data_IF_182975599977
#
_entry.id   IF_182975599977
#
_cell.length_a   1.000
_cell.length_b   1.000
_cell.length_c   1.000
_cell.angle_alpha   90.00
_cell.angle_beta   90.00
_cell.angle_gamma   90.00
#
_symmetry.space_group_name_H-M   'P 1'
#
loop_
_entity.id
_entity.type
_entity.pdbx_description
1 polymer ?
#
# COMPACT_ATOMS: atom_id res chain seq x y z
N UNK A 1 -1.94 18.84 1.89
CA UNK A 1 -1.59 17.59 2.54
C UNK A 1 -2.70 16.66 2.42
N UNK A 2 -2.80 15.19 2.01
CA UNK A 2 -3.34 14.47 1.91
C UNK A 2 -4.62 14.31 2.91
N UNK A 3 -4.42 14.53 4.09
CA UNK A 3 -5.29 14.91 5.22
C UNK A 3 -5.13 15.80 5.84
N UNK A 4 -6.46 16.54 5.73
CA UNK A 4 -6.79 17.52 6.43
C UNK A 4 -6.16 17.83 8.11
N UNK A 5 -5.64 18.74 8.04
CA UNK A 5 -5.23 19.24 9.66
C UNK A 5 -4.01 18.10 9.56
N UNK A 6 -3.52 16.96 9.18
CA UNK A 6 -2.96 15.98 9.47
C UNK A 6 -1.27 16.20 8.82
N UNK A 7 -0.41 15.87 10.15
CA UNK A 7 1.27 16.01 9.33
C UNK A 7 1.26 14.70 8.97
N UNK A 8 1.71 14.41 7.43
CA UNK A 8 2.22 13.11 7.42
C UNK A 8 3.42 13.20 7.61
N UNK A 9 4.31 12.15 8.44
CA UNK A 9 5.32 11.81 9.20
C UNK A 9 6.16 11.46 8.17
N UNK A 10 7.47 11.73 7.92
CA UNK A 10 8.69 11.78 7.57
C UNK A 10 8.71 10.12 7.61
N UNK A 11 9.16 9.27 8.73
CA UNK A 11 9.21 8.14 8.52
C UNK A 11 8.96 7.56 9.53
N UNK A 12 8.20 6.38 9.29
CA UNK A 12 7.32 5.38 10.10
C UNK A 12 8.07 4.09 10.54
N UNK A 13 8.24 3.96 11.77
CA UNK A 13 9.32 2.80 11.77
C UNK A 13 8.34 1.50 12.26
N UNK A 14 8.37 0.70 11.35
CA UNK A 14 8.04 -0.84 11.58
C UNK A 14 8.66 -1.89 12.45
N UNK A 15 10.08 -1.89 12.19
CA UNK A 15 11.15 -2.72 12.90
C UNK A 15 12.78 -2.31 12.77
N UNK A 16 14.05 -2.36 13.21
CA UNK A 16 15.58 -2.26 12.82
C UNK A 16 15.32 -2.50 11.42
N UNK A 17 15.05 -3.27 10.88
CA UNK A 17 15.10 -3.57 9.10
C UNK A 17 13.83 -3.18 8.48
N UNK A 18 12.52 -2.40 8.94
CA UNK A 18 11.22 -2.16 7.93
C UNK A 18 10.64 -0.96 8.41
N UNK A 19 10.63 -0.22 7.37
CA UNK A 19 10.12 1.16 7.52
C UNK A 19 9.31 1.79 6.37
N UNK A 20 8.67 2.35 6.55
CA UNK A 20 8.35 3.48 5.61
C UNK A 20 8.87 4.47 5.69
N UNK A 21 9.07 5.46 4.31
CA UNK A 21 9.45 6.40 4.18
C UNK A 21 8.67 7.25 3.25
N UNK A 22 8.39 8.56 3.45
CA UNK A 22 7.28 9.30 2.91
C UNK A 22 7.82 9.74 1.15
N UNK A 23 6.99 9.53 0.65
CA UNK A 23 6.97 9.97 -1.16
C UNK A 23 7.83 11.12 -1.14
N UNK A 24 8.89 11.19 -1.65
CA UNK A 24 9.69 12.49 -1.61
C UNK A 24 9.90 12.75 -4.00
N UNK A 25 8.82 12.45 -4.12
CA UNK A 25 8.73 12.43 -6.10
C UNK A 25 9.94 11.67 -6.42
N UNK A 26 11.31 11.20 -5.71
CA UNK A 26 12.42 10.16 -6.51
C UNK A 26 11.44 8.55 -6.72
N UNK A 27 11.07 8.33 -7.72
CA UNK A 27 10.21 7.38 -7.79
C UNK A 27 10.44 6.61 -9.21
N UNK A 28 11.57 6.74 -9.58
CA UNK A 28 12.26 6.54 -11.24
C UNK A 28 12.32 4.53 -10.91
N UNK A 29 13.18 4.43 -9.87
CA UNK A 29 13.23 2.86 -9.50
C UNK A 29 12.29 1.96 -9.01
N UNK A 30 10.95 3.20 -9.38
CA UNK A 30 9.84 1.98 -8.96
C UNK A 30 9.13 1.50 -10.37
N UNK A 31 9.66 2.14 -11.53
CA UNK A 31 8.97 1.82 -12.72
C UNK A 31 9.03 0.42 -12.79
N UNK A 32 10.55 -0.61 -12.68
CA UNK A 32 10.44 -1.71 -12.86
C UNK A 32 9.37 -2.56 -11.63
N UNK A 33 8.86 -2.03 -10.89
CA UNK A 33 7.82 -2.80 -10.29
C UNK A 33 6.25 -2.57 -11.15
N UNK A 34 6.19 -2.12 -11.88
CA UNK A 34 5.17 -1.68 -12.75
C UNK A 34 5.03 -2.22 -14.04
N UNK A 35 6.07 -2.90 -14.58
CA UNK A 35 6.47 -3.70 -15.62
C UNK A 35 6.23 -4.99 -15.47
N UNK A 36 6.19 -5.66 -14.52
CA UNK A 36 5.07 -7.09 -14.67
C UNK A 36 4.04 -7.05 -14.74
N UNK A 37 3.66 -7.78 -15.90
CA UNK A 37 2.05 -7.43 -15.93
C UNK A 37 1.56 -8.78 -15.25
N UNK A 38 1.73 -9.95 -15.35
CA UNK A 38 1.52 -10.61 -13.61
C UNK A 38 1.55 -9.85 -12.52
N UNK A 39 2.07 -8.83 -12.21
CA UNK A 39 1.86 -8.28 -10.84
C UNK A 39 0.89 -7.21 -11.24
N UNK A 40 0.89 -6.10 -12.47
CA UNK A 40 0.27 -5.39 -12.72
C UNK A 40 -1.59 -5.72 -12.68
N UNK A 41 -1.52 -6.58 -12.90
CA UNK A 41 -3.11 -7.87 -13.04
C UNK A 41 -3.25 -7.80 -11.45
N UNK A 42 -2.59 -7.75 -10.48
CA UNK A 42 -3.22 -7.91 -9.46
C UNK A 42 -3.27 -6.41 -8.72
N UNK A 43 -2.97 -5.41 -9.73
CA UNK A 43 -3.52 -4.03 -9.38
C UNK A 43 -4.39 -3.23 -9.88
N UNK A 44 -4.61 -3.77 -11.36
CA UNK A 44 -5.00 -3.06 -11.92
C UNK A 44 -5.38 -4.29 -13.39
N UNK A 45 -6.82 -4.67 -13.06
CA UNK A 45 -7.03 -5.92 -14.12
C UNK A 45 -7.73 -5.35 -15.52
N UNK A 46 -7.84 -3.99 -15.99
CA UNK A 46 -7.74 -3.62 -16.89
C UNK A 46 -6.71 -3.37 -17.65
N UNK A 47 -5.77 -3.29 -17.43
CA UNK A 47 -4.54 -2.55 -18.55
C UNK A 47 -4.00 -4.12 -18.76
N UNK A 48 -3.21 -4.19 -20.53
CA UNK A 48 -3.28 -5.58 -20.67
C UNK A 48 -1.59 -5.03 -20.99
N UNK A 49 -1.33 -3.97 -20.48
CA UNK A 49 0.66 -3.17 -20.89
C UNK A 49 1.12 -3.15 -19.94
N UNK A 50 2.53 -3.10 -19.36
CA UNK A 50 3.38 -2.29 -18.72
C UNK A 50 2.97 -0.97 -18.33
N UNK A 51 3.05 -0.21 -17.13
CA UNK A 51 2.74 1.04 -17.30
C UNK A 51 4.18 1.84 -17.90
N UNK A 52 3.50 3.16 -18.29
CA UNK A 52 4.79 3.77 -19.37
C UNK A 52 4.99 4.32 -17.60
N UNK A 53 6.45 5.41 -17.71
CA UNK A 53 6.52 6.52 -16.42
C UNK A 53 5.40 7.36 -16.37
N UNK A 54 4.73 7.84 -17.80
CA UNK A 54 3.77 8.87 -17.70
C UNK A 54 2.24 8.20 -16.93
N UNK A 55 2.45 6.90 -16.84
CA UNK A 55 0.87 6.76 -15.82
C UNK A 55 1.84 6.08 -14.74
N UNK A 56 2.85 5.85 -14.29
CA UNK A 56 3.52 5.70 -12.93
C UNK A 56 3.26 7.18 -12.12
N UNK A 57 4.07 7.82 -12.98
CA UNK A 57 3.93 9.54 -12.74
C UNK A 57 2.37 9.50 -12.33
N UNK A 58 1.04 9.86 -13.23
CA UNK A 58 0.04 10.14 -13.04
C UNK A 58 -0.56 9.37 -11.61
N UNK A 59 -0.18 8.15 -11.59
CA UNK A 59 -0.71 7.17 -10.16
C UNK A 59 -0.38 8.05 -9.41
N UNK A 60 0.78 8.07 -8.73
CA UNK A 60 1.81 8.76 -7.50
C UNK A 60 1.15 10.27 -7.39
N UNK A 61 0.90 11.02 -8.50
CA UNK A 61 0.33 11.92 -7.90
C UNK A 61 -1.42 12.27 -7.41
N UNK A 62 -2.02 11.19 -8.45
CA UNK A 62 -3.02 10.91 -7.60
C UNK A 62 -3.37 10.29 -5.62
N UNK A 63 -2.34 9.38 -5.95
CA UNK A 63 -2.52 8.84 -4.58
C UNK A 63 -1.73 9.64 -3.50
N UNK A 64 -0.83 11.00 -4.00
CA UNK A 64 0.10 11.21 -2.90
C UNK A 64 -0.80 12.78 -2.29
N UNK A 65 -2.16 12.93 -3.32
CA UNK A 65 -3.06 14.09 -3.14
C UNK A 65 -4.24 13.53 -2.51
N UNK A 66 -4.27 11.98 -2.15
CA UNK A 66 -5.37 11.51 -1.60
C UNK A 66 -5.20 10.67 -0.49
N UNK A 67 -4.27 10.51 -0.28
CA UNK A 67 -3.55 9.45 1.22
C UNK A 67 -2.16 9.73 1.19
N UNK A 68 -1.84 9.46 2.51
CA UNK A 68 -0.11 9.40 2.82
C UNK A 68 0.23 8.30 1.90
N UNK A 69 1.19 8.87 0.96
CA UNK A 69 2.26 7.61 0.42
C UNK A 69 3.58 7.80 0.77
N UNK A 70 4.01 6.73 0.88
CA UNK A 70 4.85 6.03 1.03
C UNK A 70 6.00 4.66 0.46
N UNK A 71 7.05 5.18 0.65
CA UNK A 71 7.56 3.57 0.00
C UNK A 71 7.87 2.93 1.23
N UNK A 72 7.56 1.67 1.09
CA UNK A 72 8.04 0.41 1.85
C UNK A 72 9.80 0.61 1.63
N UNK A 73 10.26 0.63 2.43
CA UNK A 73 11.89 0.48 2.34
C UNK A 73 12.38 -0.97 3.55
N UNK A 74 12.96 -1.62 3.12
CA UNK A 74 13.64 -2.89 4.25
C UNK A 74 14.83 -2.41 4.37
N UNK A 75 15.84 -2.71 4.87
CA UNK A 75 17.52 -2.81 5.57
C UNK A 75 18.11 -3.94 4.37
N UNK A 76 19.17 -3.57 3.93
CA UNK A 76 20.30 -4.14 3.31
C UNK A 76 21.74 -3.92 4.07
N UNK A 77 22.48 -4.59 4.07
CA UNK A 77 23.97 -4.20 4.17
C UNK A 77 24.11 -2.53 5.05
N UNK A 78 23.18 -2.53 5.65
CA UNK A 78 23.12 -1.12 6.40
C UNK A 78 22.37 0.23 5.74
N UNK A 79 21.72 -0.25 4.63
CA UNK A 79 21.01 0.70 4.14
C UNK A 79 19.58 0.82 3.55
N UNK A 80 18.80 1.06 3.85
CA UNK A 80 17.40 1.18 3.41
C UNK A 80 17.40 1.35 2.15
N UNK A 81 16.74 0.25 1.31
CA UNK A 81 16.19 -0.42 -0.17
C UNK A 81 14.71 -0.59 -0.02
N UNK A 82 14.28 0.49 -1.07
CA UNK A 82 12.76 0.56 -1.52
C UNK A 82 12.40 -0.70 -2.00
N UNK A 83 11.05 -1.44 -1.66
CA UNK A 83 10.94 -2.40 -2.25
C UNK A 83 9.31 -2.36 -2.52
N UNK A 84 8.70 -1.63 -2.76
CA UNK A 84 7.17 -1.22 -3.10
C UNK A 84 6.76 0.47 -2.36
N UNK A 85 5.55 0.58 -2.38
CA UNK A 85 4.75 1.01 -2.16
C UNK A 85 3.50 1.10 -1.29
N UNK A 86 2.95 1.92 -0.31
CA UNK A 86 1.38 2.17 0.25
C UNK A 86 1.22 3.18 -0.07
N UNK A 87 0.04 3.37 -0.18
CA UNK A 87 -1.02 4.73 0.06
C UNK A 87 -2.11 4.44 1.35
N UNK A 88 -1.77 5.48 2.27
CA UNK A 88 -2.90 5.40 3.58
C UNK A 88 -3.86 6.77 3.88
N UNK A 89 -5.33 6.32 3.46
CA UNK A 89 -6.11 7.45 3.84
C UNK A 89 -7.38 6.09 5.10
N UNK A 90 -8.64 7.03 5.06
CA UNK A 90 -9.37 6.25 5.74
C UNK A 90 -10.28 5.41 4.96
N UNK A 91 -10.28 5.50 3.55
CA UNK A 91 -11.37 4.91 3.03
C UNK A 91 -10.46 4.18 2.06
N UNK A 92 -9.57 3.79 1.66
CA UNK A 92 -8.59 2.79 1.21
C UNK A 92 -7.32 2.55 1.61
N UNK A 93 -6.34 1.71 1.53
CA UNK A 93 -4.83 1.18 1.67
C UNK A 93 -4.38 0.28 0.44
N UNK A 94 -3.97 1.25 -0.65
CA UNK A 94 -3.46 0.55 -2.10
C UNK A 94 -1.78 0.43 -1.39
N UNK A 95 -1.72 -0.79 -1.48
CA UNK A 95 -0.60 -1.59 -1.11
C UNK A 95 0.07 -2.69 -2.31
N UNK A 96 1.61 -2.27 -2.08
CA UNK A 96 2.60 -3.49 -3.85
C UNK A 96 3.88 -3.29 -2.87
N UNK A 97 4.33 -5.01 -3.08
CA UNK A 97 5.39 -5.29 -2.61
C UNK A 97 6.29 -5.62 -4.40
N UNK A 98 6.57 -4.42 -4.59
CA UNK A 98 7.32 -4.93 -5.94
C UNK A 98 8.31 -5.37 -6.41
N UNK A 99 9.44 -5.50 -5.01
CA UNK A 99 10.27 -6.46 -5.57
C UNK A 99 9.60 -7.60 -5.15
N UNK A 100 9.72 -8.80 -6.17
CA UNK A 100 9.40 -10.08 -5.75
C UNK A 100 9.63 -10.94 -4.71
N UNK A 101 11.13 -10.89 -5.05
CA UNK A 101 12.17 -11.80 -3.46
C UNK A 101 11.37 -11.22 -2.17
N UNK A 102 10.95 -10.32 -2.27
CA UNK A 102 10.06 -9.74 -1.00
C UNK A 102 8.84 -10.49 -0.92
N UNK A 103 7.89 -10.73 -1.49
CA UNK A 103 6.52 -11.26 -1.72
C UNK A 103 6.22 -12.47 -0.43
N UNK A 104 5.31 -13.05 0.29
CA UNK A 104 5.35 -13.83 0.79
C UNK A 104 5.74 -13.88 2.23
N UNK A 105 6.83 -13.24 2.60
CA UNK A 105 7.53 -13.34 3.73
C UNK A 105 6.98 -12.27 4.90
N UNK A 106 5.44 -12.03 4.65
CA UNK A 106 4.78 -10.99 5.93
C UNK A 106 5.16 -9.67 6.16
N UNK A 107 5.91 -8.89 5.21
CA UNK A 107 6.05 -7.26 4.98
C UNK A 107 4.72 -7.22 4.96
N UNK A 108 4.31 -7.23 3.85
CA UNK A 108 2.32 -6.71 4.02
C UNK A 108 1.88 -6.75 4.37
N UNK A 109 1.94 -7.47 5.47
CA UNK A 109 1.17 -7.53 6.76
C UNK A 109 1.69 -6.60 8.28
N UNK A 110 3.14 -6.86 8.28
CA UNK A 110 3.79 -5.62 9.16
C UNK A 110 3.59 -4.22 8.74
N UNK A 111 3.30 -3.71 7.49
CA UNK A 111 3.09 -2.87 6.86
C UNK A 111 1.60 -2.05 7.05
N UNK A 112 0.78 -3.04 7.26
CA UNK A 112 -0.85 -3.01 7.14
C UNK A 112 -1.33 -3.00 8.78
N UNK A 113 -0.63 -3.85 9.82
CA UNK A 113 -0.95 -3.51 11.59
C UNK A 113 -0.12 -1.99 11.51
N UNK A 114 0.89 -1.32 10.79
CA UNK A 114 1.30 0.15 11.39
C UNK A 114 0.52 1.05 10.74
N UNK A 115 0.11 0.50 10.26
CA UNK A 115 -1.25 1.74 9.38
C UNK A 115 -2.49 1.92 10.16
N UNK A 116 -2.85 0.22 10.69
CA UNK A 116 -3.83 0.37 11.34
C UNK A 116 -2.95 1.18 13.16
N UNK A 117 -2.06 1.22 13.73
CA UNK A 117 -2.05 2.23 14.30
C UNK A 117 -1.79 3.39 14.31
N UNK A 118 -1.03 3.89 13.11
CA UNK A 118 -1.73 5.02 12.49
C UNK A 118 -2.93 5.50 12.53
N UNK A 119 -3.78 4.85 11.97
CA UNK A 119 -5.38 5.05 11.81
C UNK A 119 -5.72 5.24 13.37
N UNK A 120 -5.33 4.29 14.30
CA UNK A 120 -5.77 4.82 15.67
C UNK A 120 -5.32 6.15 16.06
N UNK A 121 -3.84 6.64 15.69
CA UNK A 121 -3.40 8.09 15.96
C UNK A 121 -4.35 8.97 15.76
N UNK A 122 -4.97 9.26 14.32
CA UNK A 122 -4.97 10.01 13.48
C UNK A 122 -7.23 9.44 14.49
N UNK A 123 -6.95 8.89 15.01
CA UNK A 123 -8.86 9.04 15.69
C UNK A 123 -10.13 8.73 14.73
N UNK A 124 -9.48 7.73 13.82
CA UNK A 124 -10.46 7.01 13.02
C UNK A 124 -11.02 6.03 13.66
N UNK A 125 -12.13 5.99 13.77
CA UNK A 125 -12.78 4.74 14.95
C UNK A 125 -13.18 3.85 13.82
N UNK A 126 -12.60 3.88 12.31
CA UNK A 126 -13.02 2.78 11.23
C UNK A 126 -11.87 3.21 10.33
N UNK A 127 -11.45 1.94 9.16
CA UNK A 127 -11.01 2.04 8.19
C UNK A 127 -11.79 1.19 7.38
N UNK A 128 -10.82 1.39 5.77
CA UNK A 128 -11.76 0.62 5.07
C UNK A 128 -10.58 0.31 4.06
N UNK A 129 -11.13 -0.54 2.94
CA UNK A 129 -10.75 -1.30 1.65
C UNK A 129 -11.17 -1.24 0.58
N UNK A 130 -11.17 -0.27 -0.56
CA UNK A 130 -12.44 -0.18 -1.28
C UNK A 130 -12.63 -1.76 -2.20
N UNK A 131 -11.39 -1.90 -2.96
CA UNK A 131 -11.77 -3.49 -3.39
C UNK A 131 -10.05 -3.97 -3.30
N UNK A 132 -10.10 -5.34 -3.01
CA UNK A 132 -9.34 -6.45 -3.64
C UNK A 132 -9.84 -7.18 -4.77
N UNK A 133 -9.15 -7.78 -5.38
CA UNK A 133 -9.78 -8.29 -6.73
C UNK A 133 -9.69 -9.99 -6.34
N UNK A 134 -10.75 -10.76 -6.82
CA UNK A 134 -11.25 -12.30 -6.04
C UNK A 134 -10.26 -13.25 -6.13
N UNK A 135 -9.55 -12.79 -7.13
CA UNK A 135 -7.78 -13.63 -7.95
C UNK A 135 -6.63 -12.98 -6.83
N UNK A 136 -6.84 -11.93 -6.20
CA UNK A 136 -5.73 -11.33 -5.26
C UNK A 136 -5.88 -12.34 -3.80
N UNK A 137 -5.67 -13.19 -3.96
CA UNK A 137 -5.83 -14.18 -2.67
C UNK A 137 -4.55 -13.85 -1.61
N UNK A 138 -3.61 -13.35 -1.81
CA UNK A 138 -2.88 -13.19 -1.13
C UNK A 138 -2.95 -11.72 -0.56
N UNK A 139 -3.73 -10.58 -1.19
CA UNK A 139 -3.78 -9.45 0.00
C UNK A 139 -5.11 -9.56 0.61
N UNK A 140 -6.38 -10.62 0.24
CA UNK A 140 -6.85 -10.62 0.80
C UNK A 140 -6.71 -11.10 2.01
N UNK A 141 -6.36 -12.42 2.16
CA UNK A 141 -5.36 -13.08 3.81
C UNK A 141 -4.61 -12.00 4.18
N UNK A 142 -3.95 -11.15 3.49
CA UNK A 142 -2.90 -10.34 4.56
C UNK A 142 -4.05 -9.23 5.47
N UNK A 143 -4.99 -8.61 4.44
CA UNK A 143 -6.21 -7.94 5.01
C UNK A 143 -6.86 -8.77 6.52
N UNK A 144 -7.27 -10.01 6.03
CA UNK A 144 -7.95 -10.67 6.77
C UNK A 144 -7.24 -10.87 8.09
N UNK A 145 -6.30 -11.35 7.80
CA UNK A 145 -4.65 -11.88 8.99
C UNK A 145 -4.76 -10.33 10.31
N UNK A 146 -5.26 -9.11 8.99
CA UNK A 146 -4.78 -7.83 10.11
C UNK A 146 -6.14 -7.60 10.79
N UNK A 147 -7.19 -8.17 10.88
CA UNK A 147 -8.69 -8.22 11.75
C UNK A 147 -9.78 -7.37 10.86
N UNK A 148 -9.34 -7.21 9.39
CA UNK A 148 -10.09 -7.01 8.61
C UNK A 148 -11.44 -7.44 8.25
N UNK A 149 -12.82 -7.30 7.89
CA UNK A 149 -13.27 -8.42 7.34
C UNK A 149 -14.55 -7.62 6.88
N UNK A 150 -14.58 -8.62 5.47
CA UNK A 150 -15.18 -8.57 4.07
C UNK A 150 -16.35 -7.76 4.71
N UNK A 151 -16.51 -7.18 3.36
CA UNK A 151 -17.94 -5.74 3.70
C UNK A 151 -18.90 -6.19 2.31
N UNK A 152 -18.43 -5.83 1.50
CA UNK A 152 -19.86 -6.20 0.51
C UNK A 152 -18.70 -6.67 -0.99
N UNK A 153 -19.35 -7.28 -1.58
CA UNK A 153 -18.57 -7.64 -3.04
C UNK A 153 -19.11 -6.19 -3.90
N UNK A 154 -17.48 -6.17 -4.75
CA UNK A 154 -17.50 -5.36 -6.06
C UNK A 154 -17.58 -6.13 -6.76
N UNK A 155 -17.62 -4.87 -8.47
CA UNK A 155 -17.78 -5.70 -9.43
C UNK A 155 -16.66 -6.87 -9.59
N UNK A 156 -15.43 -6.66 -9.26
CA UNK A 156 -14.18 -8.02 -9.44
C UNK A 156 -13.38 -8.19 -8.22
N UNK A 157 -14.36 -7.74 -7.18
CA UNK A 157 -13.56 -8.40 -5.92
C UNK A 157 -14.34 -8.11 -4.53
N UNK A 158 -14.16 -7.98 -3.56
CA UNK A 158 -14.59 -7.17 -2.06
C UNK A 158 -14.26 -6.17 -1.64
N UNK A 159 -14.84 -5.55 -1.00
CA UNK A 159 -14.40 -4.33 -0.20
C UNK A 159 -14.54 -4.65 1.37
N UNK A 160 -13.14 -4.42 1.99
CA UNK A 160 -12.86 -4.84 3.59
C UNK A 160 -13.62 -3.78 4.44
N UNK A 161 -13.44 -3.95 6.07
CA UNK A 161 -13.90 -2.92 6.80
C UNK A 161 -12.74 -3.65 8.16
N UNK A 162 -12.56 -2.39 9.09
CA UNK A 162 -12.02 -2.50 10.54
C UNK A 162 -12.26 -1.67 11.03
N UNK A 163 -13.52 -1.96 12.38
CA UNK A 163 -13.56 -1.35 13.35
C UNK A 163 -12.14 -1.07 14.30
N UNK A 164 -12.20 -0.14 14.50
CA UNK A 164 -10.69 0.31 15.28
C UNK A 164 -11.03 0.52 16.79
N UNK A 165 -12.64 0.28 17.23
CA UNK A 165 -12.77 0.43 19.08
C UNK A 165 -12.34 -0.55 19.83
#
# INVERSE_FOLDING_TARGET
MPILGVNQPQIIVISSELRLRKFDNNFEFALHWYQDLPTLKLLDNRDKEPYDLTKVTKMYNYLNNIGELYFIEVKENNRFKPIGDVTFWQNDMPIVIGEKSYRGKGIGFKVVKSLIERAKTLGYQQISIREIYKFNVGSQKTFEKAGFTKNKATKNGYSYILNLA
#
